data_IF_155274077847
#
_entry.id   IF_155274077847
#
_cell.length_a   1.000
_cell.length_b   1.000
_cell.length_c   1.000
_cell.angle_alpha   90.00
_cell.angle_beta   90.00
_cell.angle_gamma   90.00
#
_symmetry.space_group_name_H-M   'P 1'
#
loop_
_entity.id
_entity.type
_entity.pdbx_description
1 polymer ?
#
# COMPACT_ATOMS: atom_id res chain seq x y z
N UNK A 1 17.61 4.18 12.82
CA UNK A 1 17.39 4.11 14.13
C UNK A 1 15.52 3.93 14.47
N UNK A 2 14.69 2.75 14.71
CA UNK A 2 13.32 2.98 14.99
C UNK A 2 13.11 3.58 16.53
N UNK A 3 12.38 4.83 16.10
CA UNK A 3 12.56 5.87 17.67
C UNK A 3 11.64 4.90 18.63
N UNK A 4 11.81 5.39 19.73
CA UNK A 4 10.91 4.34 20.62
C UNK A 4 9.17 4.54 20.95
N UNK A 5 8.39 3.78 21.06
CA UNK A 5 6.57 4.02 21.12
C UNK A 5 6.37 5.87 22.34
N UNK A 6 6.31 6.80 22.00
CA UNK A 6 5.67 7.92 22.17
C UNK A 6 6.86 9.27 22.30
N UNK A 7 8.25 9.10 21.38
CA UNK A 7 8.86 9.76 20.53
C UNK A 7 8.61 10.29 19.50
N UNK A 8 8.57 11.63 19.23
CA UNK A 8 8.51 12.48 17.97
C UNK A 8 9.87 11.53 17.02
N UNK A 9 9.36 10.90 15.91
CA UNK A 9 10.28 10.44 15.03
C UNK A 9 10.94 11.60 14.47
N UNK A 10 12.05 12.68 14.55
CA UNK A 10 12.77 13.80 13.90
C UNK A 10 12.25 13.61 12.68
N UNK A 11 12.09 12.30 12.18
CA UNK A 11 12.35 11.88 10.55
C UNK A 11 10.99 12.77 9.52
N UNK A 12 9.76 13.49 10.04
CA UNK A 12 8.73 14.09 9.60
C UNK A 12 7.77 12.55 8.79
N UNK A 13 7.99 11.36 9.70
CA UNK A 13 7.77 9.80 9.17
C UNK A 13 5.85 9.48 9.84
N UNK A 14 5.65 10.76 10.39
CA UNK A 14 4.04 10.62 10.69
C UNK A 14 3.23 11.05 9.39
N UNK A 15 3.61 11.75 8.44
CA UNK A 15 2.87 12.38 7.62
C UNK A 15 3.26 11.57 6.41
N UNK A 16 3.93 10.63 6.29
CA UNK A 16 4.38 9.95 4.52
C UNK A 16 4.15 8.89 5.75
N UNK A 17 3.71 8.41 6.65
CA UNK A 17 3.07 7.14 7.30
C UNK A 17 1.89 6.75 6.95
N UNK A 18 0.99 7.89 6.86
CA UNK A 18 -0.22 7.60 7.00
C UNK A 18 -0.73 7.45 4.96
N UNK A 19 0.14 7.96 4.45
CA UNK A 19 -0.02 7.76 3.10
C UNK A 19 0.12 5.96 2.75
N UNK A 20 1.55 5.96 2.90
CA UNK A 20 1.87 4.07 2.93
C UNK A 20 0.67 3.07 3.87
N UNK A 21 -0.14 3.85 4.47
CA UNK A 21 -0.74 2.46 5.32
C UNK A 21 -2.15 3.15 4.61
N UNK A 22 -2.14 3.95 4.29
CA UNK A 22 -3.83 4.21 3.25
C UNK A 22 -3.51 3.09 2.23
N UNK A 23 -2.26 2.91 1.21
CA UNK A 23 -2.35 2.57 0.59
C UNK A 23 -2.21 1.04 0.60
N UNK A 24 -1.59 0.55 1.25
CA UNK A 24 -1.09 -0.86 1.98
C UNK A 24 -2.73 -1.50 2.58
N UNK A 25 -3.77 -0.43 3.09
CA UNK A 25 -5.25 -0.97 3.01
C UNK A 25 -5.71 -1.15 1.96
N UNK A 26 -5.78 -0.70 0.80
CA UNK A 26 -6.11 -0.82 -0.25
C UNK A 26 -6.01 -1.67 -1.18
N UNK A 27 -4.26 -1.91 -1.18
CA UNK A 27 -4.19 -3.75 -1.35
C UNK A 27 -4.45 -4.67 -0.46
N UNK A 28 -4.66 -4.72 0.60
CA UNK A 28 -5.35 -5.66 1.68
C UNK A 28 -6.91 -5.77 1.37
N UNK A 29 -7.74 -4.74 0.63
CA UNK A 29 -9.21 -5.00 0.37
C UNK A 29 -9.00 -6.01 -0.78
N UNK A 30 -8.09 -5.74 -1.50
CA UNK A 30 -8.23 -7.39 -2.83
C UNK A 30 -7.48 -8.88 -2.35
N UNK A 31 -8.87 -9.76 -2.19
CA UNK A 31 -8.65 -10.51 -0.96
C UNK A 31 -6.72 -11.85 -1.82
N UNK A 32 -6.62 -11.36 -3.03
CA UNK A 32 -5.58 -12.24 -3.58
C UNK A 32 -4.27 -11.63 -2.74
N UNK A 33 -4.37 -10.49 -2.83
CA UNK A 33 -3.04 -10.00 -2.22
C UNK A 33 -3.40 -9.54 -0.51
N UNK A 34 -4.37 -9.72 -0.40
CA UNK A 34 -3.88 -9.64 1.54
C UNK A 34 -3.51 -10.72 2.09
N UNK A 35 -3.48 -12.26 1.19
CA UNK A 35 -2.50 -12.98 1.96
C UNK A 35 -1.62 -13.57 0.83
N UNK A 36 -0.35 -13.64 1.17
CA UNK A 36 0.37 -14.86 0.13
C UNK A 36 0.34 -16.10 0.23
N UNK A 37 -0.72 -16.19 -0.79
CA UNK A 37 -1.03 -17.55 -1.05
C UNK A 37 0.00 -18.38 -2.56
N UNK A 38 -0.16 -17.58 -3.16
CA UNK A 38 0.90 -17.66 -4.50
C UNK A 38 2.64 -18.16 -4.55
N UNK A 39 3.02 -18.94 -4.50
CA UNK A 39 4.83 -19.44 -3.97
C UNK A 39 5.27 -18.96 -4.93
N UNK A 40 4.84 -18.89 -6.54
CA UNK A 40 5.68 -17.76 -7.25
C UNK A 40 5.60 -16.03 -7.25
N UNK A 41 6.44 -15.35 -7.60
CA UNK A 41 6.85 -14.19 -6.90
C UNK A 41 5.96 -13.17 -8.25
N UNK A 42 6.46 -14.00 -9.70
CA UNK A 42 5.81 -13.18 -10.76
C UNK A 42 4.64 -13.01 -10.63
N UNK A 43 3.67 -13.82 -10.34
CA UNK A 43 1.81 -13.95 -10.36
C UNK A 43 2.16 -12.92 -9.24
N UNK A 44 2.36 -12.89 -7.68
CA UNK A 44 1.89 -12.17 -6.92
C UNK A 44 2.78 -10.53 -7.47
N UNK A 45 3.50 -10.27 -8.18
CA UNK A 45 3.75 -9.12 -8.85
C UNK A 45 2.96 -8.75 -9.90
N UNK A 46 2.03 -9.59 -10.65
CA UNK A 46 1.18 -9.39 -11.80
C UNK A 46 0.52 -8.93 -11.11
N UNK A 47 -0.50 -9.32 -10.33
CA UNK A 47 -1.44 -8.92 -9.54
C UNK A 47 -1.61 -7.54 -8.71
N UNK A 48 -0.45 -7.08 -8.37
CA UNK A 48 -0.21 -6.27 -7.34
C UNK A 48 0.07 -5.07 -8.70
N UNK A 49 0.16 -5.21 -9.88
CA UNK A 49 0.59 -4.41 -11.14
C UNK A 49 -1.17 -3.82 -11.51
N UNK A 50 -2.04 -5.16 -11.52
CA UNK A 50 -3.33 -4.77 -12.05
C UNK A 50 -4.16 -4.08 -10.96
N UNK A 51 -3.70 -4.16 -9.53
CA UNK A 51 -4.12 -3.52 -8.37
C UNK A 51 -3.91 -1.99 -8.49
N UNK A 52 -2.81 -1.63 -8.64
CA UNK A 52 -1.93 -0.31 -8.76
C UNK A 52 -2.97 0.46 -9.82
N UNK A 53 -3.04 -0.30 -11.23
CA UNK A 53 -4.05 0.16 -12.32
C UNK A 53 -5.78 0.59 -11.74
N UNK A 54 -6.49 -0.04 -11.45
CA UNK A 54 -7.29 -0.33 -10.68
C UNK A 54 -7.73 1.23 -9.63
N UNK A 55 -6.72 1.16 -8.61
CA UNK A 55 -6.23 2.55 -7.39
C UNK A 55 -6.14 3.39 -8.08
N UNK A 56 -5.00 3.91 -9.02
CA UNK A 56 -4.99 4.89 -10.06
C UNK A 56 -5.90 5.04 -10.67
N UNK A 57 -6.06 4.57 -11.64
CA UNK A 57 -7.82 4.91 -12.90
C UNK A 57 -9.01 5.70 -12.08
N UNK A 58 -9.32 4.92 -10.59
CA UNK A 58 -10.51 5.58 -9.77
C UNK A 58 -9.76 6.81 -9.11
N UNK A 59 -8.65 6.84 -8.69
CA UNK A 59 -8.09 8.57 -8.53
C UNK A 59 -8.39 9.01 -9.30
N UNK A 60 -8.07 9.02 -10.77
CA UNK A 60 -7.93 10.09 -11.98
C UNK A 60 -9.14 10.38 -12.13
N UNK A 61 -10.50 9.29 -11.89
CA UNK A 61 -11.62 9.64 -12.22
C UNK A 61 -13.05 10.53 -11.41
N UNK A 62 -11.70 10.70 -10.18
CA UNK A 62 -12.64 11.32 -8.96
C UNK A 62 -11.57 12.40 -9.43
N UNK A 63 -10.74 12.58 -9.93
CA UNK A 63 -9.76 14.30 -10.06
C UNK A 63 -10.72 14.69 -11.74
N UNK A 64 -11.17 13.89 -12.09
CA UNK A 64 -11.61 14.63 -13.81
C UNK A 64 -13.25 14.51 -13.27
#
# INVERSE_FOLDING_TARGET
>A
MIARRDEPHGTGLGIFRYVVERTIAWLHGFRRLRIRWERRDDIREAFLGLADCVITHRHVQRLC
#
